data_IF_411060910162
#
_entry.id   IF_411060910162
#
_cell.length_a   1.000
_cell.length_b   1.000
_cell.length_c   1.000
_cell.angle_alpha   90.00
_cell.angle_beta   90.00
_cell.angle_gamma   90.00
#
_symmetry.space_group_name_H-M   'P 1'
#
loop_
_entity.id
_entity.type
_entity.pdbx_description
1 polymer ?
#
# COMPACT_ATOMS: atom_id res chain seq x y z
N UNK A 1 2.41 0.45 11.23
CA UNK A 1 1.21 -0.47 9.90
C UNK A 1 1.90 -2.07 10.40
N UNK A 2 1.15 -2.99 10.92
CA UNK A 2 1.76 -4.16 10.68
C UNK A 2 2.06 -4.36 9.12
N UNK A 3 3.06 -5.23 9.25
CA UNK A 3 4.44 -5.55 8.18
C UNK A 3 3.34 -6.53 7.11
N UNK A 4 2.91 -7.11 7.21
CA UNK A 4 1.63 -8.30 6.55
C UNK A 4 1.14 -7.37 5.21
N UNK A 5 0.64 -5.79 5.96
CA UNK A 5 -0.69 -5.19 5.48
C UNK A 5 0.40 -4.25 4.52
N UNK A 6 1.70 -4.03 4.73
CA UNK A 6 2.34 -3.53 4.00
C UNK A 6 3.06 -3.71 2.42
N UNK A 7 3.20 -5.04 2.54
CA UNK A 7 3.27 -5.84 1.47
C UNK A 7 2.11 -6.16 0.52
N UNK A 8 1.05 -5.94 1.33
CA UNK A 8 -0.29 -5.92 0.54
C UNK A 8 -0.60 -4.32 0.09
N UNK A 9 -0.19 -3.24 0.64
CA UNK A 9 -0.70 -1.50 -0.25
C UNK A 9 0.42 -1.67 -0.82
N UNK A 10 1.75 -1.76 -0.69
CA UNK A 10 3.18 -2.16 -1.81
C UNK A 10 2.52 -2.93 -3.34
N UNK A 11 1.95 -3.86 -3.42
CA UNK A 11 1.31 -4.39 -4.76
C UNK A 11 -0.12 -3.99 -5.11
N UNK A 12 -0.78 -3.07 -4.20
CA UNK A 12 -1.87 -2.23 -4.97
C UNK A 12 -1.16 -0.98 -5.05
N UNK A 13 -0.03 -0.24 -4.91
CA UNK A 13 0.30 0.93 -5.60
C UNK A 13 1.21 0.57 -6.73
N UNK A 14 2.05 -0.36 -7.04
CA UNK A 14 2.70 -1.13 -8.07
C UNK A 14 1.32 -1.64 -9.04
N UNK A 15 0.30 -2.64 -9.03
CA UNK A 15 -0.22 -3.33 -10.15
C UNK A 15 -1.46 -2.32 -10.03
N UNK A 16 -2.03 -1.44 -9.61
CA UNK A 16 -3.40 -0.64 -9.32
C UNK A 16 -4.71 -1.28 -9.49
N UNK A 17 -4.29 -2.32 -8.78
CA UNK A 17 -5.56 -3.62 -8.47
C UNK A 17 -5.68 -3.99 -7.18
N UNK A 18 -7.08 -4.37 -6.85
CA UNK A 18 -7.34 -4.62 -5.59
C UNK A 18 -8.10 -6.12 -5.45
N UNK A 19 -8.49 -7.06 -4.24
CA UNK A 19 -9.24 -8.08 -3.94
C UNK A 19 -9.98 -7.82 -3.05
N UNK A 20 -11.54 -7.82 -3.13
CA UNK A 20 -12.37 -7.59 -2.35
C UNK A 20 -12.08 -8.85 -1.43
N UNK A 21 -12.87 -8.23 -0.10
CA UNK A 21 -12.37 -9.38 1.57
C UNK A 21 -13.35 -10.18 1.14
N UNK A 22 -12.89 -11.33 0.99
CA UNK A 22 -14.06 -12.21 0.74
C UNK A 22 -14.30 -13.16 -1.19
N UNK A 23 -13.05 -12.22 -2.07
CA UNK A 23 -13.23 -12.26 -3.50
C UNK A 23 -12.30 -12.91 -3.58
N UNK A 24 -11.90 -13.28 -4.96
CA UNK A 24 -10.96 -13.97 -5.75
C UNK A 24 -10.18 -13.59 -7.18
N UNK A 25 -11.20 -12.46 -7.64
CA UNK A 25 -10.54 -11.63 -8.93
C UNK A 25 -10.17 -10.15 -8.16
N UNK A 26 -8.79 -10.00 -8.87
CA UNK A 26 -8.14 -8.75 -9.46
C UNK A 26 -9.37 -7.57 -9.96
N UNK A 27 -9.44 -6.42 -9.60
CA UNK A 27 -10.37 -5.36 -9.85
C UNK A 27 -9.36 -3.82 -10.13
N UNK A 28 -9.01 -3.60 -10.98
CA UNK A 28 -8.45 -2.59 -11.32
C UNK A 28 -8.89 -1.29 -10.88
N UNK A 29 -8.20 -0.54 -10.01
CA UNK A 29 -8.57 1.04 -9.74
C UNK A 29 -7.94 2.23 -9.84
N UNK A 30 -9.17 3.80 -10.03
CA UNK A 30 -7.84 4.69 -9.86
C UNK A 30 -8.23 5.12 -8.62
N UNK A 31 -7.57 5.79 -8.21
CA UNK A 31 -6.93 6.33 -6.69
C UNK A 31 -6.27 6.89 -6.79
N UNK A 32 -6.11 8.19 -5.75
CA UNK A 32 -5.36 8.77 -4.92
C UNK A 32 -4.62 8.61 -3.70
N UNK A 33 -3.54 8.40 -3.62
CA UNK A 33 -3.21 8.07 -1.94
C UNK A 33 -2.80 9.37 -1.68
N UNK A 34 -3.40 9.43 -0.23
CA UNK A 34 -3.19 10.54 0.60
C UNK A 34 -2.18 10.04 2.41
N UNK A 35 -1.35 10.10 2.53
CA UNK A 35 -0.63 9.90 3.69
C UNK A 35 -0.56 10.59 4.43
N UNK A 36 -0.49 10.69 6.02
CA UNK A 36 0.00 11.75 7.41
C UNK A 36 0.71 10.85 7.98
N UNK A 37 1.87 11.02 8.32
CA UNK A 37 2.77 9.97 9.21
C UNK A 37 3.14 11.67 10.63
N UNK A 38 3.35 11.15 11.52
CA UNK A 38 4.12 11.78 12.53
C UNK A 38 5.23 11.66 12.75
N UNK A 39 6.31 10.55 12.02
CA UNK A 39 7.33 10.17 11.30
C UNK A 39 8.36 10.78 10.29
N UNK A 40 9.44 11.34 10.75
CA UNK A 40 10.05 11.67 9.24
C UNK A 40 10.19 10.44 8.33
N UNK A 41 9.67 10.76 7.13
CA UNK A 41 9.67 9.31 5.93
C UNK A 41 10.78 9.55 5.43
N UNK A 42 11.82 10.68 5.23
CA UNK A 42 13.23 10.62 4.70
C UNK A 42 13.91 9.28 5.36
N UNK A 43 14.21 10.15 6.57
CA UNK A 43 14.45 8.87 7.53
C UNK A 43 14.23 7.58 7.68
N UNK A 44 13.29 7.01 7.43
CA UNK A 44 12.69 6.19 7.38
C UNK A 44 12.90 4.90 5.88
N UNK A 45 13.35 6.32 5.18
CA UNK A 45 13.83 5.26 3.62
C UNK A 45 15.65 5.15 3.71
N UNK A 46 16.14 5.97 4.67
CA UNK A 46 17.64 6.31 4.34
C UNK A 46 18.33 4.90 4.60
N UNK A 47 17.79 4.36 5.47
CA UNK A 47 17.97 2.78 6.47
C UNK A 47 18.10 1.61 5.23
N UNK A 48 19.46 1.35 4.78
CA UNK A 48 19.46 0.66 4.01
C UNK A 48 19.88 -1.35 4.51
#
# INVERSE_FOLDING_TARGET
MPLEIQAILLRVLEDKQVIRVGGHRYKPINFRLIAATNKDLHRMTEDR
#
